data_IF_612639544308
#
_entry.id   IF_612639544308
#
_cell.length_a   1.000
_cell.length_b   1.000
_cell.length_c   1.000
_cell.angle_alpha   90.00
_cell.angle_beta   90.00
_cell.angle_gamma   90.00
#
_symmetry.space_group_name_H-M   'P 1'
#
loop_
_entity.id
_entity.type
_entity.pdbx_description
1 polymer ?
#
# COMPACT_ATOMS: atom_id res chain seq x y z
N UNK A 1 -10.61 11.75 8.51
CA UNK A 1 -10.04 11.89 7.08
C UNK A 1 -9.50 10.19 6.82
N UNK A 2 -10.05 9.77 5.77
CA UNK A 2 -9.56 8.50 5.45
C UNK A 2 -8.29 8.52 4.77
N UNK A 3 -7.22 8.25 5.35
CA UNK A 3 -5.72 8.56 4.93
C UNK A 3 -5.00 7.08 4.45
N UNK A 4 -4.15 6.92 3.18
CA UNK A 4 -3.48 6.11 2.60
C UNK A 4 -2.34 6.57 2.48
N UNK A 5 -1.10 5.61 2.66
CA UNK A 5 0.10 5.57 2.74
C UNK A 5 0.44 4.74 1.67
N UNK A 6 1.36 5.35 0.23
CA UNK A 6 1.88 4.33 -0.54
C UNK A 6 3.12 4.63 -0.86
N UNK A 7 3.55 3.04 -0.58
CA UNK A 7 5.26 2.76 -0.53
C UNK A 7 5.41 2.76 -1.75
N UNK A 8 6.20 3.06 -2.76
CA UNK A 8 6.60 2.82 -3.49
C UNK A 8 7.81 3.72 -4.06
N UNK A 9 8.51 3.29 -4.86
CA UNK A 9 10.00 4.01 -5.38
C UNK A 9 10.22 4.67 -6.66
N UNK A 10 8.98 4.60 -7.74
CA UNK A 10 8.62 5.30 -8.55
C UNK A 10 7.79 6.74 -8.63
N UNK A 11 8.12 7.37 -8.77
CA UNK A 11 7.77 9.29 -8.37
C UNK A 11 6.62 9.45 -8.89
N UNK A 12 6.99 8.98 -10.11
CA UNK A 12 5.57 9.31 -11.66
C UNK A 12 4.51 8.33 -10.62
N UNK A 13 4.44 7.15 -10.06
CA UNK A 13 3.65 6.51 -10.14
C UNK A 13 3.11 6.92 -8.74
N UNK A 14 3.52 7.47 -7.60
CA UNK A 14 3.43 8.07 -6.70
C UNK A 14 2.92 9.79 -7.06
N UNK A 15 2.56 10.36 -7.46
CA UNK A 15 2.23 11.33 -7.52
C UNK A 15 1.04 11.22 -8.36
N UNK A 16 0.75 10.35 -9.95
CA UNK A 16 -0.29 9.93 -10.21
C UNK A 16 -1.36 9.62 -9.35
N UNK A 17 -1.09 8.64 -8.33
CA UNK A 17 -1.66 8.24 -7.50
C UNK A 17 -2.45 9.21 -6.16
N UNK A 18 -1.63 10.07 -5.46
CA UNK A 18 -1.37 10.90 -4.95
C UNK A 18 -2.57 11.90 -5.68
N UNK A 19 -2.47 12.59 -6.67
CA UNK A 19 -3.53 13.81 -6.97
C UNK A 19 -4.58 12.77 -7.54
N UNK A 20 -4.60 11.45 -7.58
CA UNK A 20 -6.07 10.91 -8.06
C UNK A 20 -6.75 10.50 -6.09
N UNK A 21 -6.00 10.68 -5.69
CA UNK A 21 -6.44 10.31 -4.32
C UNK A 21 -7.03 11.33 -3.61
N UNK A 22 -5.97 12.52 -3.62
CA UNK A 22 -6.53 13.83 -3.20
C UNK A 22 -7.91 14.26 -3.87
N UNK A 23 -8.03 14.45 -4.43
CA UNK A 23 -9.42 14.45 -5.63
C UNK A 23 -10.52 13.55 -5.00
N UNK A 24 -10.45 12.46 -4.50
CA UNK A 24 -11.20 11.83 -3.81
C UNK A 24 -11.24 12.18 -2.22
N UNK A 25 -10.93 12.93 -1.82
CA UNK A 25 -10.91 13.10 -0.02
C UNK A 25 -9.79 12.44 0.43
N UNK A 26 -8.79 12.16 0.03
CA UNK A 26 -8.32 11.00 0.61
C UNK A 26 -6.99 11.96 1.27
N UNK A 27 -6.27 11.66 2.54
CA UNK A 27 -5.33 12.24 3.02
C UNK A 27 -4.41 11.38 2.66
N UNK A 28 -3.11 11.97 1.92
CA UNK A 28 -1.88 10.76 1.38
C UNK A 28 -0.66 10.77 2.26
N UNK A 29 0.13 9.99 2.41
CA UNK A 29 1.92 9.91 2.68
C UNK A 29 2.04 8.99 1.71
N UNK A 30 3.02 8.92 1.57
CA UNK A 30 4.32 8.44 0.52
C UNK A 30 5.46 8.16 1.01
N UNK A 31 6.23 7.18 0.81
CA UNK A 31 7.42 6.75 0.96
C UNK A 31 7.87 6.00 0.11
N UNK A 32 9.57 5.87 -0.09
CA UNK A 32 10.25 5.23 -1.33
C UNK A 32 10.71 3.92 -1.05
N UNK A 33 11.28 3.50 0.17
CA UNK A 33 10.96 1.97 0.48
C UNK A 33 10.41 1.62 1.95
N UNK A 34 10.96 0.88 2.17
CA UNK A 34 10.11 -0.50 3.60
C UNK A 34 9.96 0.53 5.15
N UNK A 35 11.30 0.78 4.95
CA UNK A 35 12.22 1.49 6.34
C UNK A 35 10.73 2.85 6.63
N UNK A 36 11.15 3.56 5.77
CA UNK A 36 10.28 4.92 5.83
C UNK A 36 9.31 4.78 6.06
N UNK A 37 8.62 3.51 4.72
CA UNK A 37 6.90 3.10 5.36
C UNK A 37 7.00 2.42 6.52
N UNK A 38 6.99 2.14 7.48
CA UNK A 38 7.33 1.84 8.43
C UNK A 38 7.42 2.79 9.54
N UNK A 39 7.87 3.78 9.36
CA UNK A 39 8.45 5.29 10.21
C UNK A 39 6.70 5.59 10.04
N UNK A 40 6.15 5.75 8.86
CA UNK A 40 4.91 6.64 8.74
C UNK A 40 3.85 5.84 9.10
N UNK A 41 3.86 4.38 8.82
CA UNK A 41 2.82 3.71 9.20
C UNK A 41 2.94 3.62 10.73
N UNK A 42 3.63 3.97 11.99
CA UNK A 42 3.89 3.68 13.18
C UNK A 42 3.04 5.23 13.73
N UNK A 43 3.85 6.83 13.17
CA UNK A 43 3.67 7.95 13.08
C UNK A 43 1.93 8.37 12.84
N UNK A 44 1.64 8.20 11.38
CA UNK A 44 0.92 8.36 11.11
C UNK A 44 -0.57 7.82 10.98
N UNK A 45 -0.65 6.46 11.62
CA UNK A 45 -1.14 5.19 11.36
C UNK A 45 -2.48 5.35 10.02
N UNK A 46 -2.14 5.26 9.46
CA UNK A 46 -3.14 5.44 7.34
C UNK A 46 -3.86 4.05 7.86
N UNK A 47 -4.97 4.60 7.40
CA UNK A 47 -6.02 3.43 7.25
C UNK A 47 -6.18 2.46 6.10
N UNK A 48 -4.99 2.58 5.37
CA UNK A 48 -5.07 1.61 4.06
C UNK A 48 -3.21 1.96 3.90
N UNK A 49 -2.80 0.66 3.52
CA UNK A 49 -1.43 1.11 2.79
C UNK A 49 -1.13 0.18 1.63
N UNK A 50 -0.72 0.96 0.39
CA UNK A 50 -0.88 0.50 -1.31
C UNK A 50 1.05 -0.21 -0.95
N UNK A 51 1.14 -1.20 -1.11
CA UNK A 51 2.44 -1.59 -1.07
C UNK A 51 2.97 -2.31 -2.31
N UNK A 52 4.25 -1.74 -3.05
CA UNK A 52 4.62 -1.93 -4.29
C UNK A 52 5.59 -3.25 -3.24
N UNK A 53 5.49 -4.48 -4.00
CA UNK A 53 6.28 -5.31 -3.54
C UNK A 53 7.61 -5.50 -4.26
N UNK A 54 7.96 -4.78 -5.41
CA UNK A 54 9.37 -4.52 -5.94
C UNK A 54 9.68 -3.78 -5.69
N UNK A 55 9.53 -3.00 -4.19
CA UNK A 55 10.78 -2.28 -4.12
C UNK A 55 12.59 -2.24 -4.66
N UNK A 56 13.07 -0.89 -4.98
CA UNK A 56 14.75 -1.01 -5.37
C UNK A 56 15.31 -1.52 -4.15
N UNK A 57 15.95 -0.62 -3.55
CA UNK A 57 16.82 -0.88 -2.36
C UNK A 57 16.27 -0.99 -0.99
N UNK A 58 16.93 -1.97 0.40
CA UNK A 58 16.35 -1.61 1.50
C UNK A 58 15.73 -3.60 1.81
N UNK A 59 14.76 -2.47 2.30
CA UNK A 59 13.51 -3.72 2.93
C UNK A 59 12.76 -4.15 1.71
N UNK A 60 12.69 -5.84 1.33
CA UNK A 60 11.97 -5.99 0.42
C UNK A 60 10.11 -5.92 1.14
N UNK A 61 9.08 -6.33 0.27
CA UNK A 61 7.80 -6.12 0.59
C UNK A 61 7.30 -6.67 1.69
N UNK A 62 7.79 -8.14 1.17
CA UNK A 62 7.51 -9.24 2.33
C UNK A 62 8.31 -8.83 3.88
N UNK A 63 9.13 -7.96 3.76
CA UNK A 63 9.57 -7.87 5.21
C UNK A 63 8.53 -6.94 5.69
N UNK A 64 8.55 -5.88 5.23
CA UNK A 64 7.53 -4.77 5.42
C UNK A 64 6.13 -5.42 6.40
N UNK A 65 5.78 -6.35 4.90
CA UNK A 65 4.39 -6.98 6.07
C UNK A 65 4.69 -7.82 7.38
N UNK A 66 5.82 -8.30 7.47
CA UNK A 66 6.43 -9.34 8.34
C UNK A 66 6.35 -8.00 9.53
N UNK A 67 6.89 -7.15 8.94
CA UNK A 67 7.49 -6.07 10.89
C UNK A 67 6.17 -5.12 10.73
N UNK A 68 5.11 -5.29 9.78
CA UNK A 68 4.05 -4.50 10.11
C UNK A 68 2.75 -5.55 10.67
N UNK A 69 3.09 -6.21 11.06
CA UNK A 69 1.72 -8.01 11.44
C UNK A 69 2.47 -7.91 12.95
N UNK A 70 3.93 -8.29 12.96
CA UNK A 70 4.42 -8.27 14.37
C UNK A 70 4.27 -6.76 15.51
N UNK A 71 4.64 -5.32 14.57
CA UNK A 71 3.93 -4.24 15.35
C UNK A 71 2.18 -4.11 15.14
N UNK A 72 1.39 -4.97 14.77
CA UNK A 72 0.45 -5.33 15.07
C UNK A 72 -0.87 -3.99 14.51
N UNK A 73 -0.07 -3.44 13.45
CA UNK A 73 -1.03 -2.20 12.79
C UNK A 73 -1.99 -2.95 12.29
N UNK A 74 -2.90 -2.13 12.52
CA UNK A 74 -4.98 -2.20 12.41
C UNK A 74 -4.92 -1.65 10.57
N UNK A 75 -3.78 -1.07 9.95
CA UNK A 75 -3.41 -0.67 8.71
C UNK A 75 -4.03 -1.92 7.72
N UNK A 76 -4.97 -1.44 6.44
CA UNK A 76 -5.06 -2.15 5.76
C UNK A 76 -4.19 -2.40 4.37
N UNK A 77 -3.50 -3.65 4.47
CA UNK A 77 -2.21 -3.59 3.45
C UNK A 77 -2.81 -4.07 2.28
N UNK A 78 -2.46 -3.65 0.99
CA UNK A 78 -2.86 -4.32 -0.34
C UNK A 78 -1.33 -4.19 -0.85
N UNK A 79 -1.67 -5.23 -1.80
CA UNK A 79 0.15 -5.37 -2.12
C UNK A 79 -0.51 -5.54 -3.88
N UNK A 80 1.13 -4.91 -4.37
CA UNK A 80 0.89 -4.29 -6.01
C UNK A 80 1.91 -5.47 -6.35
N UNK A 81 1.68 -6.67 -7.00
CA UNK A 81 2.24 -7.32 -7.39
C UNK A 81 2.76 -8.00 -9.04
N UNK A 82 3.35 -8.56 -9.48
CA UNK A 82 3.90 -8.76 -11.19
C UNK A 82 2.57 -9.81 -11.12
N UNK A 83 2.21 -9.51 -12.72
CA UNK A 83 1.29 -10.32 -13.17
C UNK A 83 1.24 -11.95 -12.95
N UNK A 84 2.91 -12.07 -12.79
CA UNK A 84 3.13 -13.39 -12.83
C UNK A 84 3.87 -14.08 -11.67
N UNK A 85 3.51 -13.46 -10.89
CA UNK A 85 4.05 -13.43 -9.39
C UNK A 85 2.85 -14.05 -8.12
N UNK A 86 2.25 -15.52 -8.51
CA UNK A 86 1.73 -16.12 -7.86
C UNK A 86 1.61 -16.55 -6.68
N UNK A 87 3.50 -16.71 -6.07
CA UNK A 87 3.45 -17.64 -5.26
C UNK A 87 3.82 -16.02 -4.36
N UNK A 88 4.21 -15.17 -4.72
CA UNK A 88 4.37 -13.76 -3.90
C UNK A 88 2.82 -13.16 -3.60
N UNK A 89 2.02 -13.42 -4.25
CA UNK A 89 0.94 -13.00 -3.51
C UNK A 89 0.33 -13.58 -2.45
N UNK A 90 0.51 -15.35 -2.84
CA UNK A 90 -0.05 -16.09 -1.28
C UNK A 90 1.15 -16.04 -0.31
N UNK A 91 1.87 -15.78 -0.37
CA UNK A 91 2.52 -14.98 1.01
C UNK A 91 1.97 -14.10 1.59
N UNK A 92 2.05 -13.06 0.65
CA UNK A 92 1.56 -11.53 0.99
C UNK A 92 0.32 -12.10 2.16
N UNK A 93 -0.70 -12.69 1.71
CA UNK A 93 -1.66 -12.86 2.26
C UNK A 93 -1.53 -14.07 3.21
N UNK A 94 -0.31 -14.77 3.49
CA UNK A 94 -0.15 -15.58 4.58
C UNK A 94 0.46 -14.22 5.39
N UNK A 95 1.23 -13.04 5.47
CA UNK A 95 1.31 -12.62 6.21
C UNK A 95 1.04 -11.17 6.25
N UNK A 96 -0.57 -11.67 6.55
CA UNK A 96 -1.93 -10.50 6.62
C UNK A 96 -2.07 -9.20 5.80
N UNK A 97 -1.94 -9.52 4.13
CA UNK A 97 -1.99 -8.48 3.43
C UNK A 97 -3.64 -8.70 3.49
N UNK A 98 -4.73 -7.67 3.33
CA UNK A 98 -5.63 -7.67 2.83
C UNK A 98 -6.02 -7.79 1.38
N UNK A 99 -5.39 -7.92 0.81
CA UNK A 99 -5.47 -7.88 -0.79
C UNK A 99 -4.65 -7.78 -1.27
N UNK A 100 -4.62 -8.27 -2.84
CA UNK A 100 -3.70 -7.98 -3.54
C UNK A 100 -4.28 -7.17 -5.05
N UNK A 101 -2.91 -6.39 -6.12
CA UNK A 101 -3.88 -6.11 -7.48
C UNK A 101 -2.54 -6.19 -8.10
N UNK A 102 -2.53 -7.14 -9.36
CA UNK A 102 -1.71 -7.18 -10.28
C UNK A 102 -1.45 -5.76 -11.00
N UNK A 103 -0.03 -5.77 -11.27
CA UNK A 103 0.43 -4.40 -12.60
C UNK A 103 0.31 -5.22 -13.77
N UNK A 104 -0.25 -4.60 -15.01
CA UNK A 104 -0.12 -2.83 -14.25
C UNK A 104 -1.82 -2.29 -13.76
N UNK A 105 -1.54 -1.67 -12.88
CA UNK A 105 -2.47 -0.89 -12.10
C UNK A 105 -3.70 -0.13 -13.20
N UNK A 106 -4.73 -0.35 -13.04
CA UNK A 106 -5.49 0.48 -13.71
C UNK A 106 -6.65 1.30 -13.06
N UNK A 107 -7.20 2.29 -13.10
CA UNK A 107 -8.32 3.03 -12.13
C UNK A 107 -9.00 1.74 -11.93
N UNK A 108 -9.87 1.47 -12.17
CA UNK A 108 -11.10 0.53 -12.06
C UNK A 108 -10.21 -0.27 -11.12
N UNK A 109 -9.01 -0.92 -10.59
CA UNK A 109 -8.54 -1.74 -9.73
C UNK A 109 -8.48 -0.70 -8.49
N UNK A 110 -7.64 0.27 -8.66
CA UNK A 110 -7.70 1.48 -7.76
C UNK A 110 -8.63 1.40 -7.14
N UNK A 111 -10.03 1.64 -7.95
CA UNK A 111 -10.97 2.24 -6.98
C UNK A 111 -11.79 1.11 -6.21
N UNK A 112 -11.47 -0.29 -7.00
CA UNK A 112 -12.48 -1.80 -6.92
C UNK A 112 -11.90 -1.82 -5.17
N UNK A 113 -10.01 -2.04 -5.26
CA UNK A 113 -9.73 -2.43 -4.37
C UNK A 113 -9.31 -1.43 -3.25
N UNK A 114 -8.61 -0.28 -3.48
CA UNK A 114 -8.17 0.14 -2.22
C UNK A 114 -9.01 1.75 -2.15
N UNK A 115 -10.02 1.99 -2.71
CA UNK A 115 -11.48 3.59 -2.13
C UNK A 115 -12.32 2.55 -1.30
N UNK A 116 -12.49 1.41 -1.91
CA UNK A 116 -13.40 0.53 -1.10
C UNK A 116 -13.08 0.47 0.29
N UNK A 117 -12.30 0.30 0.52
CA UNK A 117 -11.12 0.37 2.08
C UNK A 117 -11.40 1.15 2.66
N UNK A 118 -11.14 2.60 2.21
CA UNK A 118 -11.08 3.92 2.69
C UNK A 118 -12.29 4.02 3.12
N UNK A 119 -12.63 4.65 4.36
CA UNK A 119 -14.04 4.53 4.77
C UNK A 119 -14.82 6.12 4.58
N UNK A 120 -15.51 6.53 4.31
CA UNK A 120 -15.89 7.58 4.64
C UNK A 120 -16.15 8.43 5.55
N UNK A 121 -15.66 9.93 5.20
CA UNK A 121 -16.04 10.06 7.46
C UNK A 121 -17.60 10.30 7.24
N UNK A 122 -18.03 10.03 8.05
CA UNK A 122 -19.66 10.40 8.84
C UNK A 122 -19.64 11.08 9.55
#
# INVERSE_FOLDING_TARGET
MPSLLIIEDELEVVDYLRDYFKHNGVEVFSAINGEEGLTILSEKKPEVVLLDMKLGAGMSGLEFLRRAKAAKSAAQIIVVTAVDDQNVATMAKGLGAADYVTKPLTLQDIERVVLSRLKPQS
#
